data_IF_934231081079
#
_entry.id   IF_934231081079
#
_cell.length_a   1.000
_cell.length_b   1.000
_cell.length_c   1.000
_cell.angle_alpha   90.00
_cell.angle_beta   90.00
_cell.angle_gamma   90.00
#
_symmetry.space_group_name_H-M   'P 1'
#
loop_
_entity.id
_entity.type
_entity.pdbx_description
1 polymer ?
#
# COMPACT_ATOMS: atom_id res chain seq x y z
N UNK A 1 3.20 -1.14 -34.26
CA UNK A 1 3.26 -0.09 -33.02
C UNK A 1 1.86 0.21 -32.32
N UNK A 2 1.36 -0.76 -31.32
CA UNK A 2 -0.08 -0.28 -30.60
C UNK A 2 0.47 0.94 -30.14
N UNK A 3 -0.49 1.87 -30.52
CA UNK A 3 -0.48 3.06 -29.87
C UNK A 3 -1.25 2.71 -28.57
N UNK A 4 -0.25 3.18 -27.48
CA UNK A 4 -0.64 3.26 -25.92
C UNK A 4 -1.54 4.49 -25.82
N UNK A 5 -2.64 4.68 -25.66
CA UNK A 5 -3.25 5.88 -25.65
C UNK A 5 -3.17 6.49 -24.16
N UNK A 6 -2.31 8.15 -24.09
CA UNK A 6 -1.68 8.71 -23.31
C UNK A 6 -2.37 8.49 -22.17
N UNK A 7 -1.82 8.03 -21.24
CA UNK A 7 -2.50 7.63 -19.76
C UNK A 7 -2.72 6.34 -18.99
N UNK A 8 -2.91 5.69 -19.87
CA UNK A 8 -3.35 4.36 -19.89
C UNK A 8 -1.96 3.21 -19.60
N UNK A 9 -1.67 2.97 -18.31
CA UNK A 9 -0.84 2.14 -17.18
C UNK A 9 -0.67 0.59 -18.38
N UNK A 10 0.64 0.44 -18.69
CA UNK A 10 0.31 -1.52 -19.13
C UNK A 10 0.12 -1.97 -17.71
N UNK A 11 -0.96 -3.43 -18.47
CA UNK A 11 -1.24 -4.20 -17.99
C UNK A 11 -0.04 -4.94 -17.10
N UNK A 12 0.84 -5.10 -17.47
CA UNK A 12 1.81 -5.75 -16.51
C UNK A 12 2.19 -5.30 -15.37
N UNK A 13 2.44 -3.83 -15.64
CA UNK A 13 2.58 -2.87 -14.33
C UNK A 13 1.29 -2.66 -13.75
N UNK A 14 0.05 -3.26 -13.97
CA UNK A 14 -1.05 -2.38 -13.28
C UNK A 14 -1.08 -4.11 -12.33
N UNK A 15 -0.94 -5.22 -12.82
CA UNK A 15 -0.95 -6.46 -12.18
C UNK A 15 0.26 -6.58 -10.98
N UNK A 16 1.13 -6.19 -11.26
CA UNK A 16 2.39 -6.08 -10.36
C UNK A 16 2.19 -4.98 -9.78
N UNK A 17 2.15 -4.07 -9.85
CA UNK A 17 1.45 -2.88 -8.46
C UNK A 17 0.54 -3.27 -7.76
N UNK A 18 -0.59 -4.28 -8.02
CA UNK A 18 -1.79 -4.52 -7.33
C UNK A 18 -1.58 -5.96 -6.61
N UNK A 19 -0.38 -6.33 -7.26
CA UNK A 19 -0.17 -8.38 -6.14
C UNK A 19 0.72 -7.69 -5.45
N UNK A 20 1.72 -7.03 -5.64
CA UNK A 20 2.62 -6.61 -4.45
C UNK A 20 1.61 -5.48 -3.36
N UNK A 21 0.92 -4.63 -3.62
CA UNK A 21 0.53 -4.29 -2.74
C UNK A 21 -0.71 -4.73 -2.06
N UNK A 22 -1.43 -5.89 -2.43
CA UNK A 22 -2.05 -7.39 -2.31
C UNK A 22 -1.18 -7.68 -0.98
N UNK A 23 -0.09 -8.39 -1.48
CA UNK A 23 0.97 -9.09 -0.16
C UNK A 23 1.26 -8.15 0.76
N UNK A 24 2.06 -6.79 0.44
CA UNK A 24 2.20 -6.36 1.78
C UNK A 24 1.07 -6.27 2.43
N UNK A 25 -0.17 -5.89 2.46
CA UNK A 25 -1.43 -5.45 3.15
C UNK A 25 -1.79 -7.00 3.95
N UNK A 26 -2.20 -7.61 3.24
CA UNK A 26 -2.15 -9.13 3.42
C UNK A 26 -1.63 -9.43 4.75
N UNK A 27 -0.24 -9.60 4.58
CA UNK A 27 0.98 -9.68 5.56
C UNK A 27 0.80 -9.06 6.75
N UNK A 28 0.70 -7.49 6.27
CA UNK A 28 0.69 -6.67 7.75
C UNK A 28 -0.64 -7.16 8.63
N UNK A 29 -2.13 -7.19 7.74
CA UNK A 29 -3.26 -7.69 8.59
C UNK A 29 -2.87 -9.30 9.38
N UNK A 30 -2.26 -9.75 8.85
CA UNK A 30 -1.66 -11.33 9.12
C UNK A 30 -1.17 -11.13 10.88
N UNK A 31 -0.21 -10.12 10.48
CA UNK A 31 1.01 -9.92 11.44
C UNK A 31 0.07 -9.19 12.61
N UNK A 32 -1.07 -8.36 12.30
CA UNK A 32 -1.39 -7.65 13.42
C UNK A 32 -2.84 -8.45 14.07
N UNK A 33 -3.68 -9.27 13.29
CA UNK A 33 -4.07 -10.27 13.94
C UNK A 33 -3.21 -11.45 14.87
N UNK A 34 -2.00 -11.82 14.66
CA UNK A 34 -1.22 -12.88 15.21
C UNK A 34 -0.58 -12.30 16.46
N UNK A 35 -0.25 -11.06 15.97
CA UNK A 35 1.17 -9.82 17.10
C UNK A 35 0.29 -9.14 17.92
N UNK A 36 -0.82 -8.70 17.84
CA UNK A 36 -1.34 -7.66 18.57
C UNK A 36 -2.62 -8.25 19.04
N UNK A 37 -3.59 -9.11 18.23
CA UNK A 37 -4.75 -10.01 18.65
C UNK A 37 -4.45 -10.80 19.34
N UNK A 38 -3.24 -11.80 19.21
CA UNK A 38 -3.07 -13.43 19.40
C UNK A 38 -3.30 -14.35 18.99
N UNK A 39 -3.99 -14.27 17.91
CA UNK A 39 -5.12 -14.92 16.87
C UNK A 39 -3.92 -15.90 16.08
N UNK A 40 -3.88 -16.92 16.68
CA UNK A 40 -2.62 -17.79 16.14
C UNK A 40 -1.76 -17.58 16.18
N UNK A 41 -1.01 -17.01 17.16
CA UNK A 41 0.01 -16.15 17.58
C UNK A 41 1.24 -16.75 16.86
N UNK A 42 1.35 -18.38 17.32
CA UNK A 42 2.82 -19.32 16.82
C UNK A 42 2.50 -19.05 15.09
N UNK A 43 1.38 -18.85 13.92
CA UNK A 43 1.94 -18.63 12.97
C UNK A 43 1.53 -17.46 12.20
N UNK A 44 0.81 -16.23 12.74
CA UNK A 44 0.38 -15.13 12.01
C UNK A 44 1.26 -14.12 12.91
N UNK A 45 1.70 -13.84 13.74
CA UNK A 45 2.77 -13.72 15.08
C UNK A 45 4.04 -13.60 14.33
N UNK A 46 4.82 -15.06 13.05
CA UNK A 46 5.64 -14.99 13.45
C UNK A 46 6.85 -14.40 12.80
N UNK A 47 8.27 -14.38 13.17
CA UNK A 47 8.91 -13.37 12.02
C UNK A 47 8.82 -13.17 11.09
N UNK A 48 8.62 -14.34 10.02
CA UNK A 48 9.00 -14.35 8.82
C UNK A 48 7.64 -13.65 8.15
N UNK A 49 6.85 -13.49 8.91
CA UNK A 49 5.27 -13.08 8.54
C UNK A 49 5.16 -11.30 8.20
N UNK A 50 6.15 -10.92 9.13
CA UNK A 50 6.88 -9.51 9.42
C UNK A 50 8.07 -9.17 8.42
N UNK A 51 8.78 -10.06 8.17
CA UNK A 51 10.15 -9.97 7.05
C UNK A 51 8.86 -9.70 5.76
N UNK A 52 7.75 -11.08 5.11
CA UNK A 52 7.41 -10.53 4.00
C UNK A 52 6.71 -9.60 4.21
N UNK A 53 6.01 -8.62 5.11
CA UNK A 53 5.69 -7.68 4.99
C UNK A 53 6.75 -6.64 4.90
N UNK A 54 7.46 -6.32 5.55
CA UNK A 54 8.40 -5.13 5.22
C UNK A 54 9.54 -5.33 3.52
N UNK A 55 9.51 -6.87 3.32
CA UNK A 55 9.88 -7.12 2.24
C UNK A 55 9.09 -6.21 0.77
N UNK A 56 8.19 -6.87 0.81
CA UNK A 56 6.66 -6.80 -0.08
C UNK A 56 6.50 -5.29 0.08
N UNK A 57 6.81 -4.31 1.48
CA UNK A 57 6.78 -2.97 1.52
C UNK A 57 7.42 -2.00 0.74
N UNK A 58 9.04 -2.56 0.64
CA UNK A 58 9.94 -1.93 -0.14
C UNK A 58 10.02 -2.39 -1.61
N UNK A 59 9.69 -3.43 -2.14
CA UNK A 59 9.09 -3.49 -3.06
C UNK A 59 7.52 -2.68 -3.78
N UNK A 60 6.96 -2.56 -2.91
CA UNK A 60 5.77 -1.45 -3.49
C UNK A 60 6.31 -0.43 -3.35
N UNK A 61 6.86 0.34 -2.86
CA UNK A 61 7.31 1.51 -2.97
C UNK A 61 8.40 1.83 -4.22
N UNK A 62 8.98 0.22 -4.80
CA UNK A 62 9.55 0.50 -6.10
C UNK A 62 8.60 0.54 -7.23
N UNK A 63 7.41 -0.30 -7.30
CA UNK A 63 6.55 -0.47 -7.72
C UNK A 63 5.47 0.95 -8.40
N UNK A 64 5.20 1.69 -6.80
CA UNK A 64 4.83 3.44 -6.55
C UNK A 64 5.14 4.20 -7.39
N UNK A 65 6.82 4.49 -7.12
CA UNK A 65 7.79 4.85 -8.04
C UNK A 65 7.81 4.81 -9.43
N UNK A 66 7.72 3.72 -9.89
CA UNK A 66 7.18 3.74 -11.70
C UNK A 66 5.99 4.07 -11.67
N UNK A 67 4.74 4.39 -11.24
CA UNK A 67 3.17 4.59 -11.16
C UNK A 67 2.86 6.00 -11.38
N UNK A 68 4.05 6.95 -10.44
CA UNK A 68 3.91 8.65 -10.57
C UNK A 68 4.03 9.17 -11.59
N UNK A 69 4.72 8.79 -12.44
CA UNK A 69 5.26 9.61 -13.84
C UNK A 69 4.23 9.29 -15.33
N UNK A 70 3.22 8.33 -14.97
CA UNK A 70 2.62 8.11 -15.90
C UNK A 70 0.94 8.13 -15.36
N UNK A 71 0.40 7.46 -14.31
CA UNK A 71 -0.82 7.12 -14.05
C UNK A 71 -1.03 8.32 -12.95
N UNK A 72 -0.68 8.81 -12.53
CA UNK A 72 -0.58 10.03 -11.57
C UNK A 72 -0.97 11.66 -12.08
N UNK A 73 0.01 11.45 -13.27
CA UNK A 73 0.01 12.71 -14.33
C UNK A 73 -1.38 12.41 -15.21
N UNK A 74 -1.73 11.51 -15.52
CA UNK A 74 -2.77 11.26 -16.75
C UNK A 74 -4.06 11.62 -15.28
N UNK A 75 -3.90 10.89 -14.25
CA UNK A 75 -5.53 11.02 -13.49
C UNK A 75 -5.81 12.54 -13.23
N UNK A 76 -4.64 12.89 -12.68
CA UNK A 76 -4.89 14.75 -12.74
C UNK A 76 -4.99 15.26 -13.86
N UNK A 77 -4.96 15.78 -14.95
CA UNK A 77 -4.88 15.78 -16.02
C UNK A 77 -6.10 15.53 -16.73
N UNK A 78 -7.05 14.50 -16.44
CA UNK A 78 -8.19 13.79 -16.71
C UNK A 78 -9.34 14.03 -15.31
N UNK A 79 -8.89 14.61 -14.48
CA UNK A 79 -9.85 15.26 -13.49
C UNK A 79 -10.35 14.11 -13.13
N UNK A 80 -10.35 12.65 -12.65
CA UNK A 80 -11.21 11.56 -12.74
C UNK A 80 -9.95 10.56 -11.57
N UNK A 81 -11.11 10.27 -10.49
CA UNK A 81 -10.71 9.56 -9.21
C UNK A 81 -9.88 10.05 -8.46
N UNK A 82 -9.98 11.63 -8.49
CA UNK A 82 -8.79 12.63 -7.94
C UNK A 82 -8.60 11.92 -6.26
N UNK A 83 -10.01 12.18 -5.78
CA UNK A 83 -10.11 11.91 -4.22
C UNK A 83 -9.53 10.86 -3.66
N UNK A 84 -9.85 9.67 -4.34
CA UNK A 84 -9.30 7.96 -3.85
C UNK A 84 -8.05 8.18 -4.55
N UNK A 85 -7.18 8.50 -5.09
CA UNK A 85 -5.96 8.95 -6.03
C UNK A 85 -4.86 9.61 -5.08
N UNK A 86 -5.45 10.33 -4.33
CA UNK A 86 -4.68 11.52 -3.88
C UNK A 86 -4.62 11.08 -2.20
N UNK A 87 -6.03 10.28 -1.63
CA UNK A 87 -5.91 10.02 -0.72
C UNK A 87 -5.11 8.65 -0.10
N UNK A 88 -4.95 7.66 -1.35
CA UNK A 88 -3.85 6.87 -1.13
C UNK A 88 -2.40 7.13 -1.14
N UNK A 89 -1.81 8.51 -1.96
CA UNK A 89 -0.98 9.22 -1.90
C UNK A 89 -0.33 9.69 -0.19
N UNK A 90 -1.42 10.32 -0.26
CA UNK A 90 -1.34 10.94 1.65
C UNK A 90 -1.42 9.27 2.67
N UNK A 91 -1.74 8.49 2.29
CA UNK A 91 -1.97 7.49 3.53
C UNK A 91 -0.63 6.41 3.58
N UNK A 92 0.17 6.33 2.22
CA UNK A 92 1.37 5.58 1.61
C UNK A 92 2.59 6.14 2.18
N UNK A 93 2.62 7.54 2.33
CA UNK A 93 3.38 8.46 3.10
C UNK A 93 3.27 8.40 4.57
N UNK A 94 2.34 8.41 4.75
CA UNK A 94 2.21 8.32 6.48
C UNK A 94 2.29 6.80 6.72
N UNK A 95 2.23 5.67 6.21
CA UNK A 95 2.69 4.58 6.26
C UNK A 95 4.04 4.52 6.09
N UNK A 96 4.97 4.73 5.58
CA UNK A 96 5.88 5.14 5.18
C UNK A 96 6.70 5.27 6.35
N UNK A 97 6.00 6.79 6.52
CA UNK A 97 6.81 7.95 7.98
C UNK A 97 7.08 7.00 9.12
N UNK A 98 5.82 6.09 9.15
CA UNK A 98 5.47 5.47 10.54
C UNK A 98 6.26 4.13 10.62
N UNK A 99 6.34 3.47 9.53
CA UNK A 99 7.56 2.15 9.39
C UNK A 99 8.56 2.78 9.37
N UNK A 100 9.24 3.77 9.25
CA UNK A 100 10.48 4.38 9.39
C UNK A 100 10.95 4.66 10.80
N UNK A 101 10.16 5.61 11.58
CA UNK A 101 9.84 5.46 13.26
C UNK A 101 9.60 4.63 13.81
N UNK A 102 9.18 3.81 13.18
CA UNK A 102 9.11 2.09 14.06
C UNK A 102 10.47 1.11 14.33
N UNK A 103 11.08 1.60 12.86
CA UNK A 103 12.92 0.81 12.88
C UNK A 103 13.70 1.74 13.34
N UNK A 104 13.83 3.29 12.96
CA UNK A 104 14.73 4.35 13.14
C UNK A 104 14.47 5.56 14.20
N UNK A 105 13.12 5.64 14.85
CA UNK A 105 12.39 6.45 15.91
C UNK A 105 13.33 6.49 17.02
N UNK A 106 12.76 7.58 17.71
CA UNK A 106 13.26 7.45 19.34
C UNK A 106 11.75 6.49 19.88
N UNK A 107 12.06 5.96 21.01
CA UNK A 107 11.19 5.14 22.30
C UNK A 107 9.95 5.86 22.09
N UNK A 108 10.02 7.28 22.55
CA UNK A 108 8.71 7.93 23.01
C UNK A 108 7.42 7.69 22.05
N UNK A 109 7.86 7.65 20.27
CA UNK A 109 7.15 8.08 19.44
C UNK A 109 6.65 6.65 18.85
N UNK A 110 7.21 5.37 19.49
CA UNK A 110 6.93 4.53 19.06
C UNK A 110 5.58 3.49 19.11
N UNK A 111 4.94 3.72 20.00
CA UNK A 111 3.24 2.91 20.59
C UNK A 111 3.03 3.85 19.68
N UNK A 112 2.96 5.34 19.41
CA UNK A 112 2.35 5.92 18.64
C UNK A 112 2.09 6.07 16.66
N UNK A 113 3.39 5.65 16.15
CA UNK A 113 3.33 5.05 15.76
C UNK A 113 3.18 3.34 14.85
N UNK A 114 3.08 2.81 15.98
CA UNK A 114 2.34 1.38 15.68
C UNK A 114 1.37 1.27 15.94
N UNK A 115 0.72 2.04 16.61
CA UNK A 115 -1.13 2.20 16.44
C UNK A 115 -1.54 3.00 15.33
N UNK A 116 -0.36 4.00 15.09
CA UNK A 116 -1.26 4.72 13.17
C UNK A 116 -0.79 3.61 12.32
N UNK A 117 0.14 3.03 12.26
CA UNK A 117 0.77 2.44 11.02
C UNK A 117 -0.87 1.49 11.23
N UNK A 118 -1.02 1.03 12.18
CA UNK A 118 -2.24 -0.31 12.38
C UNK A 118 -3.03 -0.19 11.32
N UNK A 119 -3.75 1.84 11.88
CA UNK A 119 -4.89 2.08 11.80
C UNK A 119 -5.10 2.00 10.38
N UNK A 120 -3.94 3.07 9.86
CA UNK A 120 -3.94 3.67 8.25
C UNK A 120 -3.63 2.51 7.57
N UNK A 121 -2.74 1.50 8.26
CA UNK A 121 -2.89 0.41 7.50
C UNK A 121 -4.23 -1.05 6.13
N UNK A 122 -5.28 -0.63 7.29
CA UNK A 122 -6.53 -1.10 7.16
C UNK A 122 -6.68 -0.25 6.33
N UNK A 123 -6.93 1.26 6.66
CA UNK A 123 -7.72 2.35 5.82
C UNK A 123 -7.00 2.52 4.47
N UNK A 124 -5.44 2.03 4.34
CA UNK A 124 -5.20 2.61 3.10
C UNK A 124 -5.69 0.99 2.28
N UNK A 125 -5.60 -0.32 2.90
CA UNK A 125 -6.25 -1.33 1.79
C UNK A 125 -7.67 -1.12 1.05
N UNK A 126 -8.45 -1.06 2.43
CA UNK A 126 -9.84 -0.44 1.96
C UNK A 126 -9.78 0.16 0.97
N UNK A 127 -9.37 1.53 1.58
CA UNK A 127 -9.27 2.27 0.05
C UNK A 127 -8.74 1.61 -1.40
N UNK A 128 -7.61 0.89 -0.98
CA UNK A 128 -7.06 0.65 -2.12
C UNK A 128 -7.85 -0.27 -3.18
N UNK A 129 -8.49 -1.32 -2.69
CA UNK A 129 -9.60 -2.19 -2.99
C UNK A 129 -10.32 -1.72 -3.71
N UNK A 130 -10.85 -0.52 -3.19
CA UNK A 130 -12.35 0.51 -3.71
C UNK A 130 -11.84 1.34 -5.33
N UNK A 131 -10.23 1.58 -5.29
CA UNK A 131 -9.49 2.58 -5.87
C UNK A 131 -9.55 1.37 -7.35
N UNK A 132 -9.10 0.28 -7.02
CA UNK A 132 -8.44 -0.75 -7.57
C UNK A 132 -9.99 -1.29 -8.51
N UNK A 133 -11.35 -1.61 -7.82
CA UNK A 133 -12.21 -1.84 -8.71
C UNK A 133 -13.06 -0.87 -9.46
N UNK A 134 -13.30 0.20 -9.10
CA UNK A 134 -13.84 1.20 -9.54
C UNK A 134 -13.18 1.62 -10.70
N UNK A 135 -11.64 1.55 -11.19
CA UNK A 135 -10.75 2.04 -12.18
C UNK A 135 -11.33 0.59 -13.10
N UNK A 136 -11.67 -0.73 -12.85
CA UNK A 136 -11.89 -1.64 -13.93
C UNK A 136 -13.52 -1.15 -13.85
N UNK A 137 -14.51 -1.07 -13.50
CA UNK A 137 -15.68 -0.78 -13.99
C UNK A 137 -15.70 0.36 -14.82
N UNK A 138 -14.79 1.14 -15.03
CA UNK A 138 -15.57 2.51 -15.44
C UNK A 138 -14.36 2.39 -16.52
N UNK A 139 -13.98 0.97 -17.64
CA UNK A 139 -13.56 1.17 -18.82
C UNK A 139 -14.29 1.03 -19.88
#
# INVERSE_FOLDING_TARGET
MKKHGLGKMPSWQRWFTISVLCICSISGIAFLLGHEFHISHSTLGDRNILILHGVSAAIALVAFGTVLPFHIKAGLKAKKNLISGISQLILLLVLFITAMLLYYGPEELHEGSELTHWILGLVFFGFFIFHAINRTLRK
#
